data_IF_144609022470
#
_entry.id   IF_144609022470
#
_cell.length_a   1.000
_cell.length_b   1.000
_cell.length_c   1.000
_cell.angle_alpha   90.00
_cell.angle_beta   90.00
_cell.angle_gamma   90.00
#
_symmetry.space_group_name_H-M   'P 1'
#
loop_
_entity.id
_entity.type
_entity.pdbx_description
1 polymer ?
#
# COMPACT_ATOMS: atom_id res chain seq x y z
N UNK A 1 34.32 30.53 13.64
CA UNK A 1 33.99 29.02 13.67
C UNK A 1 33.46 28.32 12.33
N UNK A 2 33.72 27.80 11.27
CA UNK A 2 33.43 27.65 10.32
C UNK A 2 32.55 26.05 10.05
N UNK A 3 31.03 25.87 10.14
CA UNK A 3 30.61 24.95 10.87
C UNK A 3 30.53 24.05 9.01
N UNK A 4 31.39 22.90 8.64
CA UNK A 4 31.43 22.31 7.89
C UNK A 4 29.89 21.23 8.19
N UNK A 5 28.98 21.51 7.62
CA UNK A 5 27.44 21.12 7.61
C UNK A 5 28.27 19.48 6.27
N UNK A 6 28.74 18.50 6.46
CA UNK A 6 28.79 17.47 5.71
C UNK A 6 27.66 16.67 5.45
N UNK A 7 27.12 17.21 4.16
CA UNK A 7 26.05 16.12 3.71
C UNK A 7 26.28 15.34 2.98
N UNK A 8 26.03 13.87 3.72
CA UNK A 8 26.28 12.66 3.25
C UNK A 8 25.34 12.25 2.43
N UNK A 9 24.98 12.86 1.22
CA UNK A 9 24.40 12.29 0.19
C UNK A 9 24.69 10.92 -0.31
N UNK A 10 24.10 9.99 0.40
CA UNK A 10 24.05 8.50 0.08
C UNK A 10 22.94 8.60 -0.99
N UNK A 11 23.81 8.47 -2.28
CA UNK A 11 22.64 7.91 -4.16
C UNK A 11 22.88 6.50 -3.99
N UNK A 12 22.28 5.75 -2.60
CA UNK A 12 22.00 4.99 -3.32
C UNK A 12 20.35 4.76 -4.00
N UNK A 13 20.98 4.81 -5.04
CA UNK A 13 19.63 4.29 -6.44
C UNK A 13 19.57 2.50 -6.59
N UNK A 14 18.89 2.18 -5.35
CA UNK A 14 18.06 1.21 -5.68
C UNK A 14 17.04 1.60 -6.76
N UNK A 15 18.10 1.03 -7.98
CA UNK A 15 16.97 1.10 -9.17
C UNK A 15 16.68 -0.97 -8.33
N UNK A 16 15.43 -0.97 -7.66
CA UNK A 16 14.79 -2.22 -7.60
C UNK A 16 14.10 -2.08 -9.04
N UNK A 17 14.58 -2.69 -10.07
CA UNK A 17 13.65 -3.05 -10.91
C UNK A 17 12.17 -3.89 -10.38
N UNK A 18 11.14 -2.97 -9.89
CA UNK A 18 10.16 -3.22 -9.73
C UNK A 18 9.53 -4.25 -10.69
N UNK A 19 9.64 -5.35 -10.56
CA UNK A 19 8.95 -6.30 -11.40
C UNK A 19 7.79 -6.38 -10.56
N UNK A 20 7.10 -6.08 -11.07
CA UNK A 20 5.50 -6.29 -10.11
C UNK A 20 5.00 -7.80 -10.47
N UNK A 21 5.33 -7.85 -9.19
CA UNK A 21 4.62 -9.72 -9.24
C UNK A 21 3.33 -9.44 -8.07
N UNK A 22 2.35 -10.56 -8.54
CA UNK A 22 1.30 -10.49 -7.69
C UNK A 22 1.14 -11.08 -6.39
N UNK A 23 2.13 -11.28 -5.59
CA UNK A 23 3.09 -11.58 -4.19
C UNK A 23 3.64 -10.66 -3.82
N UNK A 24 3.91 -9.51 -4.11
CA UNK A 24 4.63 -8.73 -3.72
C UNK A 24 3.34 -7.36 -3.51
N UNK A 25 3.40 -7.06 -2.55
CA UNK A 25 2.87 -5.33 -2.48
C UNK A 25 3.98 -4.53 -2.72
N UNK A 26 3.84 -3.62 -3.31
CA UNK A 26 4.43 -2.63 -3.55
C UNK A 26 4.32 -1.28 -3.10
N UNK A 27 4.94 -0.31 -2.13
CA UNK A 27 4.07 0.75 -1.91
C UNK A 27 5.08 2.22 -2.28
N UNK A 28 4.58 2.98 -2.60
CA UNK A 28 4.73 4.30 -3.19
C UNK A 28 4.69 4.72 -4.73
N UNK A 29 4.45 5.89 -4.78
CA UNK A 29 4.47 6.09 -6.39
C UNK A 29 4.62 5.20 -7.49
N UNK A 30 3.81 4.97 -8.40
CA UNK A 30 4.31 4.42 -9.40
C UNK A 30 4.85 5.31 -10.47
N UNK A 31 6.56 4.58 -10.69
CA UNK A 31 7.59 5.66 -11.89
C UNK A 31 6.63 5.06 -12.89
N UNK A 32 5.83 5.96 -13.28
CA UNK A 32 5.83 6.05 -15.06
C UNK A 32 6.96 6.27 -15.92
N UNK A 33 7.80 4.96 -16.01
CA UNK A 33 9.17 5.73 -17.13
C UNK A 33 9.21 6.95 -17.79
N UNK A 34 10.00 7.43 -18.03
CA UNK A 34 10.69 8.74 -18.71
C UNK A 34 10.36 7.94 -19.93
N UNK A 35 9.61 8.61 -21.23
CA UNK A 35 10.15 8.23 -22.35
C UNK A 35 10.97 8.53 -22.90
N UNK A 36 12.16 7.19 -23.27
CA UNK A 36 13.07 6.72 -23.71
C UNK A 36 13.42 5.99 -24.95
N UNK A 37 13.47 7.11 -26.23
CA UNK A 37 13.90 5.71 -27.27
C UNK A 37 13.35 4.41 -27.54
N UNK A 38 13.12 3.71 -26.78
CA UNK A 38 12.26 2.08 -27.28
C UNK A 38 10.53 2.38 -27.28
N UNK A 39 10.18 1.52 -27.88
CA UNK A 39 8.50 1.51 -28.06
C UNK A 39 8.43 0.53 -27.25
N UNK A 40 8.92 0.41 -26.07
CA UNK A 40 8.38 -0.60 -25.02
C UNK A 40 7.24 0.22 -25.12
N UNK A 41 5.73 -0.72 -24.99
CA UNK A 41 4.59 -0.75 -24.39
C UNK A 41 4.52 -0.68 -23.16
N UNK A 42 3.99 0.59 -22.68
CA UNK A 42 4.36 0.96 -21.20
C UNK A 42 2.90 -0.36 -20.63
N UNK A 43 3.43 -0.93 -19.26
CA UNK A 43 2.19 -1.88 -18.90
C UNK A 43 0.95 -0.99 -18.63
N UNK A 44 0.00 -1.41 -19.16
CA UNK A 44 -1.30 -0.37 -18.79
C UNK A 44 -1.88 -0.90 -17.27
N UNK A 45 -1.62 0.41 -16.65
CA UNK A 45 -2.06 0.62 -15.38
C UNK A 45 -3.45 0.49 -15.00
N UNK A 46 -4.49 -0.25 -14.11
CA UNK A 46 -5.75 -0.61 -13.76
C UNK A 46 -5.28 0.07 -11.93
N UNK A 47 -6.39 0.87 -11.72
CA UNK A 47 -6.59 1.58 -10.25
C UNK A 47 -7.97 0.58 -10.04
N UNK A 48 -7.70 0.26 -8.73
CA UNK A 48 -8.79 -0.48 -7.74
C UNK A 48 -8.75 0.69 -6.18
N UNK A 49 -9.78 0.87 -5.83
CA UNK A 49 -9.99 1.83 -4.50
C UNK A 49 -11.22 0.58 -3.82
N UNK A 50 -10.49 0.94 -2.29
CA UNK A 50 -11.49 0.09 -1.29
C UNK A 50 -11.14 1.09 0.18
N UNK A 51 -12.60 1.36 0.76
CA UNK A 51 -12.81 1.91 1.80
C UNK A 51 -13.41 1.31 2.79
N UNK A 52 -12.95 1.75 4.40
CA UNK A 52 -13.50 1.00 5.67
C UNK A 52 -13.70 2.33 6.11
N UNK A 53 -14.70 1.74 7.56
CA UNK A 53 -14.79 2.73 8.61
C UNK A 53 -14.50 1.78 9.65
N UNK A 54 -13.98 2.08 10.87
CA UNK A 54 -14.43 1.15 12.30
C UNK A 54 -14.50 2.31 13.48
N UNK A 55 -15.02 1.75 14.49
CA UNK A 55 -15.61 2.98 15.80
C UNK A 55 -14.36 1.93 16.88
N UNK A 56 -13.92 2.67 17.66
CA UNK A 56 -13.40 2.04 18.86
C UNK A 56 -14.58 1.78 19.16
N UNK A 57 -14.41 -0.06 20.29
CA UNK A 57 -15.08 -0.76 20.46
C UNK A 57 -14.63 -2.12 21.27
N UNK A 58 -15.55 -2.55 22.71
CA UNK A 58 -14.68 -3.41 23.03
C UNK A 58 -15.04 -4.72 22.52
N UNK A 59 -14.00 -5.65 21.91
CA UNK A 59 -14.33 -7.05 21.25
C UNK A 59 -14.16 -7.81 22.53
N UNK A 60 -14.54 -9.56 22.39
CA UNK A 60 -13.88 -10.03 23.19
C UNK A 60 -13.10 -11.29 22.39
N UNK A 61 -12.39 -11.29 22.95
CA UNK A 61 -10.94 -12.00 22.40
C UNK A 61 -11.06 -13.35 22.19
N UNK A 62 -9.91 -14.57 21.48
CA UNK A 62 -10.39 -15.75 21.69
C UNK A 62 -10.07 -16.40 23.06
N UNK A 63 -9.90 -16.12 23.99
CA UNK A 63 -9.82 -16.67 25.52
C UNK A 63 -11.18 -15.65 26.48
N UNK A 64 -11.60 -14.99 25.55
CA UNK A 64 -13.07 -14.65 26.73
C UNK A 64 -12.86 -13.28 27.01
N UNK A 65 -11.65 -12.90 26.68
CA UNK A 65 -11.69 -11.07 27.48
C UNK A 65 -11.74 -10.22 26.74
N UNK A 66 -12.51 -9.07 27.72
CA UNK A 66 -12.41 -7.81 26.63
C UNK A 66 -11.13 -6.73 26.10
N UNK A 67 -11.46 -6.50 24.87
CA UNK A 67 -10.38 -5.67 24.38
C UNK A 67 -11.17 -4.83 24.11
N UNK A 68 -10.18 -3.73 23.97
CA UNK A 68 -10.58 -2.16 23.31
C UNK A 68 -10.30 -2.37 21.94
N UNK A 69 -10.51 -2.56 20.93
CA UNK A 69 -10.36 -2.42 19.76
C UNK A 69 -9.67 -0.45 19.00
N UNK A 70 -8.52 -0.71 19.27
CA UNK A 70 -8.01 0.58 18.77
C UNK A 70 -7.68 0.93 17.32
N UNK A 71 -7.35 2.59 17.07
CA UNK A 71 -6.84 2.53 15.71
C UNK A 71 -5.93 1.59 14.59
N UNK A 72 -5.02 0.87 16.03
CA UNK A 72 -3.97 -0.28 15.06
C UNK A 72 -4.58 -1.21 14.80
N UNK A 73 -5.54 -2.03 15.61
CA UNK A 73 -6.10 -3.47 15.18
C UNK A 73 -6.77 -2.85 14.37
N UNK A 74 -7.65 -2.28 13.96
CA UNK A 74 -8.43 -1.48 12.76
C UNK A 74 -8.05 -1.32 11.61
N UNK A 75 -6.73 -0.95 11.80
CA UNK A 75 -5.80 -0.68 10.80
C UNK A 75 -5.41 -1.86 10.15
N UNK A 76 -5.05 -3.08 11.15
CA UNK A 76 -4.49 -3.65 11.05
C UNK A 76 -5.15 -5.07 9.86
N UNK A 77 -6.43 -5.13 10.53
CA UNK A 77 -7.49 -5.88 9.91
C UNK A 77 -7.87 -5.19 8.77
N UNK A 78 -8.00 -3.84 8.04
CA UNK A 78 -8.17 -3.18 6.87
C UNK A 78 -7.05 -3.23 5.99
N UNK A 79 -5.72 -3.19 6.26
CA UNK A 79 -4.41 -3.85 5.81
C UNK A 79 -4.77 -5.44 5.21
N UNK A 80 -5.13 -6.19 6.02
CA UNK A 80 -4.97 -7.28 5.85
C UNK A 80 -5.64 -8.02 4.59
N UNK A 81 -7.45 -7.16 4.79
CA UNK A 81 -8.30 -7.29 4.19
C UNK A 81 -8.00 -7.25 2.48
N UNK A 82 -7.16 -5.91 2.43
CA UNK A 82 -6.68 -5.25 1.43
C UNK A 82 -5.67 -6.24 0.46
N UNK A 83 -4.72 -6.24 1.65
CA UNK A 83 -3.40 -7.40 0.94
C UNK A 83 -3.81 -8.93 -0.11
N UNK A 84 -4.92 -9.23 0.96
CA UNK A 84 -5.43 -11.00 0.49
C UNK A 84 -6.34 -10.20 -1.15
N UNK A 85 -7.09 -9.50 -0.72
CA UNK A 85 -8.09 -8.76 -1.94
C UNK A 85 -6.96 -8.78 -3.19
N UNK A 86 -6.15 -8.25 -2.81
CA UNK A 86 -5.35 -7.29 -4.18
C UNK A 86 -4.36 -8.59 -4.43
N UNK A 87 -4.11 -9.91 -3.82
CA UNK A 87 -2.91 -10.59 -4.62
C UNK A 87 -3.94 -11.76 -5.30
N UNK A 88 -5.68 -11.80 -4.87
CA UNK A 88 -6.34 -12.43 -5.30
C UNK A 88 -6.78 -12.02 -6.88
N UNK A 89 -7.03 -10.85 -6.22
CA UNK A 89 -7.01 -10.05 -7.86
C UNK A 89 -6.39 -9.85 -9.26
N UNK A 90 -4.98 -9.60 -8.03
CA UNK A 90 -3.76 -9.77 -9.52
C UNK A 90 -3.86 -11.25 -10.21
N UNK A 91 -4.13 -12.49 -9.34
CA UNK A 91 -4.02 -13.89 -9.89
C UNK A 91 -5.14 -14.00 -10.57
N UNK A 92 -6.69 -13.37 -10.13
CA UNK A 92 -7.47 -13.85 -11.42
C UNK A 92 -7.58 -13.27 -12.47
N UNK A 93 -7.19 -11.93 -12.39
CA UNK A 93 -7.62 -11.05 -13.60
C UNK A 93 -6.52 -11.39 -14.58
N UNK A 94 -5.19 -11.72 -14.55
CA UNK A 94 -4.01 -12.17 -15.24
C UNK A 94 -3.23 -11.19 -14.94
N UNK A 95 -3.29 -10.27 -14.14
CA UNK A 95 -2.07 -8.93 -14.15
C UNK A 95 -0.44 -9.40 -13.86
N UNK A 96 0.25 -9.04 -14.56
CA UNK A 96 2.16 -9.02 -14.18
C UNK A 96 1.90 -8.63 -12.76
N UNK A 97 1.44 -8.48 -11.87
CA UNK A 97 1.61 -7.78 -10.69
C UNK A 97 1.02 -6.72 -10.23
N UNK A 98 1.39 -6.23 -8.75
CA UNK A 98 0.79 -5.16 -8.00
C UNK A 98 1.70 -4.00 -7.95
N UNK A 99 1.64 -3.07 -8.49
CA UNK A 99 2.71 -1.98 -9.19
C UNK A 99 2.84 -0.88 -7.53
N UNK A 100 1.61 -0.91 -7.17
CA UNK A 100 1.65 0.05 -6.34
C UNK A 100 0.01 0.30 -5.00
N UNK A 101 0.51 0.11 -3.71
CA UNK A 101 -0.30 0.45 -2.86
C UNK A 101 -0.37 1.44 -2.24
N UNK A 102 -1.30 1.88 -2.17
CA UNK A 102 -1.20 3.47 -1.37
C UNK A 102 -2.63 3.57 -0.05
N UNK A 103 -2.35 3.45 0.99
CA UNK A 103 -3.24 3.70 2.32
C UNK A 103 -3.02 4.93 3.02
N UNK A 104 -4.17 5.20 2.99
CA UNK A 104 -4.92 6.62 3.72
C UNK A 104 -5.65 6.34 4.74
N UNK A 105 -5.19 7.29 6.10
CA UNK A 105 -6.44 7.07 6.98
C UNK A 105 -7.33 8.82 7.25
N UNK A 106 -8.06 8.69 8.13
CA UNK A 106 -8.29 10.19 8.59
C UNK A 106 -8.96 9.35 9.80
N UNK A 107 -9.26 10.44 11.05
CA UNK A 107 -10.03 9.90 12.52
C UNK A 107 -10.96 11.03 12.72
N UNK A 108 -12.11 10.81 13.11
CA UNK A 108 -12.47 11.51 14.01
C UNK A 108 -13.06 11.14 15.27
N UNK A 109 -14.00 12.04 16.31
CA UNK A 109 -13.69 12.16 17.83
C UNK A 109 -14.34 10.18 18.11
N UNK A 110 -14.94 9.45 17.23
CA UNK A 110 -15.38 8.44 17.32
C UNK A 110 -15.12 7.39 16.30
N UNK A 111 -14.71 7.59 15.08
CA UNK A 111 -14.44 6.83 14.05
C UNK A 111 -12.93 6.96 13.26
N UNK A 112 -12.91 5.78 13.04
CA UNK A 112 -11.76 5.38 12.08
C UNK A 112 -11.77 5.14 10.67
N UNK A 113 -11.68 6.30 9.75
CA UNK A 113 -11.82 5.72 8.18
C UNK A 113 -10.61 5.59 7.64
N UNK A 114 -10.42 4.83 6.88
CA UNK A 114 -9.20 3.84 6.00
C UNK A 114 -9.87 4.07 4.37
N UNK A 115 -8.94 4.32 3.77
CA UNK A 115 -8.70 4.19 1.88
C UNK A 115 -7.64 3.81 1.62
N UNK A 116 -7.99 2.61 0.17
CA UNK A 116 -6.99 2.19 -0.25
C UNK A 116 -6.76 2.27 -1.68
N UNK A 117 -5.75 2.67 -2.26
CA UNK A 117 -6.19 2.77 -3.81
C UNK A 117 -5.03 1.70 -4.04
N UNK A 118 -4.72 0.96 -4.81
CA UNK A 118 -3.66 0.19 -5.72
C UNK A 118 -4.23 0.28 -7.23
N UNK A 119 -3.14 -0.03 -7.23
CA UNK A 119 -2.25 -0.41 -9.14
C UNK A 119 -2.25 -1.58 -9.62
N UNK A 120 -2.57 -2.11 -10.46
CA UNK A 120 -2.09 -3.17 -11.13
C UNK A 120 -1.34 -3.36 -12.52
N UNK A 121 -0.11 -4.07 -12.78
CA UNK A 121 0.41 -4.02 -14.07
C UNK A 121 0.05 -5.05 -15.20
N UNK A 122 -0.90 -4.54 -16.26
CA UNK A 122 -1.20 -5.49 -17.46
C UNK A 122 -0.73 -5.82 -18.31
#
# INVERSE_FOLDING_TARGET
MKSIKMFFIINLIFITNLYADCKILNFGEVQKSSKGFFKEELPKIVDYQAYSSAKPRLVKDNKGEYQFKTFIDSYNEFFIYIRDTSIKTCETNGYKGISNLDIKFSTDDKTYYFTATLNYVK
#
